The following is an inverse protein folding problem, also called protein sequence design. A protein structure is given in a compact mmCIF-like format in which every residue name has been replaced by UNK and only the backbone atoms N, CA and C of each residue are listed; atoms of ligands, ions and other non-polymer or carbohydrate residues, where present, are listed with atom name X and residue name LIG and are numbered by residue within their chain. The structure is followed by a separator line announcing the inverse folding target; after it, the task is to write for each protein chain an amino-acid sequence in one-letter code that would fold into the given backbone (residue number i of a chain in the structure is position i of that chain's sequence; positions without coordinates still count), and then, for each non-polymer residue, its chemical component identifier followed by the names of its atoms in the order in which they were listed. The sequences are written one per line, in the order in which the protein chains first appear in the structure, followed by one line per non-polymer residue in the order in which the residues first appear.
data_IF_023808549429
#
_entry.id   IF_023808549429
#
_cell.length_a   1.000
_cell.length_b   1.000
_cell.length_c   1.000
_cell.angle_alpha   90.00
_cell.angle_beta   90.00
_cell.angle_gamma   90.00
#
_symmetry.space_group_name_H-M   'P 1'
#
loop_
_entity.id
_entity.type
_entity.pdbx_description
1 polymer ?
#
# COMPACT_ATOMS: atom_id res chain seq x y z
N UNK A 1 -65.36 31.22 -60.15
CA UNK A 1 -64.08 31.86 -59.22
C UNK A 1 -63.29 33.18 -59.96
N UNK A 2 -63.87 34.36 -59.17
CA UNK A 2 -62.90 35.77 -59.20
C UNK A 2 -61.84 35.64 -59.32
N UNK A 3 -61.10 35.94 -60.51
CA UNK A 3 -59.85 36.09 -60.77
C UNK A 3 -59.37 37.85 -59.86
N UNK A 4 -58.14 37.64 -59.04
CA UNK A 4 -58.19 39.13 -58.41
C UNK A 4 -57.79 39.50 -59.38
N UNK A 5 -57.77 41.03 -59.32
CA UNK A 5 -56.65 41.96 -59.67
C UNK A 5 -55.15 42.04 -59.55
N UNK A 6 -54.03 42.30 -60.12
CA UNK A 6 -52.98 42.01 -59.91
C UNK A 6 -52.41 42.75 -58.67
N UNK A 7 -53.15 43.79 -58.55
CA UNK A 7 -53.39 44.87 -57.19
C UNK A 7 -53.77 44.77 -56.22
N UNK A 8 -55.11 43.65 -55.93
CA UNK A 8 -55.08 42.69 -54.92
C UNK A 8 -54.62 41.78 -54.93
N UNK A 9 -53.76 41.25 -55.66
CA UNK A 9 -52.66 40.08 -55.18
C UNK A 9 -51.31 40.69 -54.25
N UNK A 10 -51.21 41.63 -54.75
CA UNK A 10 -49.94 42.30 -54.59
C UNK A 10 -50.11 42.82 -52.93
N UNK A 11 -51.60 43.65 -52.88
CA UNK A 11 -51.77 44.01 -51.60
C UNK A 11 -51.97 42.79 -50.45
N UNK A 12 -52.56 41.73 -50.82
CA UNK A 12 -52.43 40.23 -50.07
C UNK A 12 -50.72 39.85 -50.01
N UNK A 13 -50.10 40.07 -50.92
CA UNK A 13 -48.75 39.72 -50.65
C UNK A 13 -48.01 40.22 -49.35
N UNK A 14 -48.05 41.83 -49.56
CA UNK A 14 -47.93 42.58 -48.75
C UNK A 14 -48.15 42.55 -47.25
N UNK A 15 -49.79 42.38 -47.53
CA UNK A 15 -50.30 41.94 -45.87
C UNK A 15 -49.93 40.56 -44.66
N UNK A 16 -49.78 39.54 -45.51
CA UNK A 16 -49.19 37.99 -45.76
C UNK A 16 -47.67 38.46 -45.00
N UNK A 17 -47.22 39.21 -45.72
CA UNK A 17 -45.48 39.60 -45.41
C UNK A 17 -45.33 40.18 -43.84
N UNK A 18 -45.94 41.37 -43.82
CA UNK A 18 -46.16 42.12 -42.37
C UNK A 18 -46.85 41.14 -41.78
N UNK A 19 -47.52 40.16 -41.19
CA UNK A 19 -48.09 39.36 -40.67
C UNK A 19 -46.79 38.42 -40.24
N UNK A 20 -46.26 37.80 -41.27
CA UNK A 20 -45.34 36.76 -40.90
C UNK A 20 -44.37 37.64 -40.06
N UNK A 21 -43.51 38.87 -40.33
CA UNK A 21 -42.55 39.76 -39.62
C UNK A 21 -43.22 40.24 -38.32
N UNK A 22 -44.29 40.53 -37.69
CA UNK A 22 -45.49 40.43 -36.86
C UNK A 22 -45.14 39.38 -35.74
N UNK A 23 -45.42 37.98 -36.46
CA UNK A 23 -45.67 36.85 -35.73
C UNK A 23 -43.87 36.80 -35.29
N UNK A 24 -43.58 37.01 -36.51
CA UNK A 24 -41.39 36.87 -35.88
C UNK A 24 -41.37 37.48 -34.31
N UNK A 25 -41.47 38.43 -34.75
CA UNK A 25 -41.38 39.81 -33.52
C UNK A 25 -42.19 39.54 -31.77
N UNK A 26 -43.49 39.17 -32.53
CA UNK A 26 -44.04 38.15 -31.06
C UNK A 26 -43.43 36.81 -30.49
N UNK A 27 -43.02 35.91 -31.23
CA UNK A 27 -41.83 35.21 -30.74
C UNK A 27 -40.66 35.84 -30.13
N UNK A 28 -39.96 36.84 -30.87
CA UNK A 28 -38.83 37.09 -30.24
C UNK A 28 -39.01 37.60 -28.77
N UNK A 29 -40.21 38.50 -28.66
CA UNK A 29 -40.75 39.31 -27.55
C UNK A 29 -41.08 38.08 -25.97
N UNK A 30 -41.92 37.32 -26.87
CA UNK A 30 -42.27 36.22 -25.76
C UNK A 30 -41.08 35.22 -25.83
N UNK A 31 -39.79 34.94 -26.44
CA UNK A 31 -38.93 34.28 -25.85
C UNK A 31 -37.80 35.36 -25.14
N UNK A 32 -38.10 36.33 -25.26
CA UNK A 32 -37.33 37.76 -24.16
C UNK A 32 -37.85 37.24 -22.94
N UNK A 33 -39.62 37.51 -22.55
CA UNK A 33 -40.00 36.94 -21.67
C UNK A 33 -40.00 35.50 -20.73
N UNK A 34 -39.90 34.38 -21.52
CA UNK A 34 -39.53 33.49 -20.65
C UNK A 34 -38.06 33.55 -20.68
N UNK A 35 -37.35 34.26 -21.10
CA UNK A 35 -36.00 34.06 -21.02
C UNK A 35 -35.57 34.91 -19.20
N UNK A 36 -36.67 35.70 -19.02
CA UNK A 36 -36.07 36.66 -17.97
C UNK A 36 -37.15 36.17 -16.73
N UNK A 37 -38.15 35.49 -17.26
CA UNK A 37 -39.29 34.34 -16.20
C UNK A 37 -38.17 33.13 -15.53
N UNK A 38 -37.18 32.67 -16.86
CA UNK A 38 -36.39 31.90 -16.18
C UNK A 38 -35.24 32.19 -15.19
N UNK A 39 -34.76 33.32 -15.55
CA UNK A 39 -33.73 33.89 -14.90
C UNK A 39 -34.43 34.57 -13.51
N UNK A 40 -35.49 34.68 -12.70
CA UNK A 40 -36.22 34.72 -11.64
C UNK A 40 -36.39 34.00 -11.32
N UNK A 41 -36.53 32.69 -12.20
CA UNK A 41 -36.60 31.33 -11.41
C UNK A 41 -35.53 30.64 -10.82
N UNK A 42 -34.67 31.21 -11.41
CA UNK A 42 -33.21 30.88 -10.76
C UNK A 42 -32.94 31.34 -9.18
N UNK A 43 -33.29 32.88 -9.39
CA UNK A 43 -33.19 33.18 -8.03
C UNK A 43 -33.76 32.78 -7.35
N UNK A 44 -35.09 32.66 -7.46
CA UNK A 44 -36.20 32.29 -6.63
C UNK A 44 -35.87 30.81 -5.76
N UNK A 45 -34.76 29.84 -6.36
CA UNK A 45 -34.02 28.60 -6.38
C UNK A 45 -33.68 28.67 -5.05
N UNK A 46 -32.71 29.81 -4.83
CA UNK A 46 -31.59 30.21 -3.62
C UNK A 46 -32.63 30.11 -2.57
N UNK A 47 -33.26 31.02 -2.60
CA UNK A 47 -34.04 31.38 -1.11
C UNK A 47 -35.02 30.36 -0.93
N UNK A 48 -35.95 29.58 -2.04
CA UNK A 48 -36.63 28.31 -1.27
C UNK A 48 -35.48 27.15 -1.08
N UNK A 49 -34.50 26.89 -1.35
CA UNK A 49 -33.38 25.68 -0.41
C UNK A 49 -33.16 26.56 0.62
N UNK A 50 -33.03 27.50 0.63
CA UNK A 50 -32.33 28.28 2.33
C UNK A 50 -34.14 27.99 3.21
N UNK A 51 -34.65 28.39 2.99
CA UNK A 51 -36.25 27.76 3.23
C UNK A 51 -36.57 26.54 3.59
N UNK A 52 -36.14 25.32 2.45
CA UNK A 52 -36.09 23.98 2.84
C UNK A 52 -35.35 23.81 4.05
N UNK A 53 -33.74 24.18 3.76
CA UNK A 53 -32.80 24.12 5.01
C UNK A 53 -33.32 23.83 6.39
N UNK A 54 -34.13 25.12 6.22
CA UNK A 54 -34.42 25.99 7.45
C UNK A 54 -35.71 24.92 8.46
N UNK A 55 -36.39 24.73 7.15
CA UNK A 55 -37.88 23.30 7.35
C UNK A 55 -37.24 22.24 7.67
N UNK A 56 -36.23 21.47 7.21
CA UNK A 56 -35.74 20.57 7.53
C UNK A 56 -34.77 20.54 8.90
N UNK A 57 -33.68 21.06 9.27
CA UNK A 57 -33.39 21.10 10.12
C UNK A 57 -33.88 20.90 11.57
N UNK A 58 -35.21 22.48 11.77
CA UNK A 58 -36.19 22.58 12.82
C UNK A 58 -37.38 21.40 12.85
N UNK A 59 -37.17 20.79 11.80
CA UNK A 59 -38.06 19.59 11.22
C UNK A 59 -39.22 19.99 11.40
N UNK A 60 -39.72 21.37 11.05
CA UNK A 60 -41.19 21.90 11.31
C UNK A 60 -42.12 21.27 10.21
N UNK A 61 -41.69 20.49 9.43
CA UNK A 61 -42.56 19.73 8.57
C UNK A 61 -43.40 18.68 9.06
N UNK A 62 -42.90 18.15 10.16
CA UNK A 62 -43.85 16.81 11.02
C UNK A 62 -45.03 17.39 11.61
N UNK A 63 -46.22 16.51 11.07
CA UNK A 63 -47.55 17.05 11.78
C UNK A 63 -48.41 17.80 10.24
N UNK A 64 -47.44 18.31 9.84
CA UNK A 64 -48.42 19.68 8.72
C UNK A 64 -49.17 18.70 7.93
N UNK A 65 -50.69 19.17 8.17
CA UNK A 65 -51.36 18.81 6.76
C UNK A 65 -51.66 19.37 5.70
N UNK A 66 -51.88 18.81 4.74
CA UNK A 66 -51.68 19.15 3.19
C UNK A 66 -52.86 19.06 2.29
N UNK A 67 -53.56 19.17 1.39
CA UNK A 67 -54.35 18.49 0.48
C UNK A 67 -53.16 18.35 -0.52
N UNK A 68 -52.97 16.31 -0.99
CA UNK A 68 -52.35 15.81 -1.62
C UNK A 68 -53.49 15.78 -3.56
N UNK A 69 -52.48 15.48 -4.29
CA UNK A 69 -52.56 15.92 -5.74
C UNK A 69 -54.45 15.06 -6.23
N UNK A 70 -54.82 14.41 -5.18
CA UNK A 70 -56.16 13.74 -5.20
C UNK A 70 -57.11 14.32 -4.62
N UNK A 71 -56.65 15.48 -3.80
CA UNK A 71 -57.61 16.05 -3.31
C UNK A 71 -58.19 15.67 -2.24
N UNK A 72 -56.96 14.79 -1.46
CA UNK A 72 -57.54 14.01 0.30
C UNK A 72 -56.56 14.65 0.96
N UNK A 73 -56.91 14.60 2.24
CA UNK A 73 -56.36 15.55 3.38
C UNK A 73 -54.92 14.29 3.96
N UNK A 74 -53.92 14.80 3.57
CA UNK A 74 -52.69 13.83 3.87
C UNK A 74 -51.48 14.47 4.88
N UNK A 75 -50.94 13.91 6.01
CA UNK A 75 -49.73 14.55 6.90
C UNK A 75 -48.79 14.58 6.74
N UNK A 76 -47.84 15.36 6.35
CA UNK A 76 -46.79 14.81 6.32
C UNK A 76 -46.06 13.98 7.35
N UNK A 77 -45.36 12.99 7.29
CA UNK A 77 -44.54 12.60 8.84
C UNK A 77 -43.12 12.50 8.46
N UNK A 78 -42.17 12.49 6.90
CA UNK A 78 -41.02 12.23 6.80
C UNK A 78 -40.72 13.42 5.72
N UNK A 79 -39.61 13.94 5.95
CA UNK A 79 -38.65 14.47 5.13
C UNK A 79 -39.12 14.60 3.73
N UNK A 80 -39.06 13.26 2.95
CA UNK A 80 -39.22 12.85 1.56
C UNK A 80 -41.13 13.04 1.07
N UNK A 81 -41.50 13.00 2.55
CA UNK A 81 -42.91 13.44 1.97
C UNK A 81 -43.60 15.01 2.26
N UNK A 82 -42.83 15.42 3.05
CA UNK A 82 -42.36 17.10 2.48
C UNK A 82 -42.18 17.60 1.30
N UNK A 83 -41.11 17.28 0.61
CA UNK A 83 -40.28 17.46 -0.41
C UNK A 83 -41.45 16.50 -1.43
N UNK A 84 -42.15 15.77 -1.76
CA UNK A 84 -43.56 15.43 -2.10
C UNK A 84 -44.14 16.91 -2.34
N UNK A 85 -44.83 16.73 -1.02
CA UNK A 85 -46.08 17.98 -1.05
C UNK A 85 -45.24 19.13 -1.60
N UNK A 86 -44.57 19.74 -1.69
CA UNK A 86 -43.30 20.86 -2.22
C UNK A 86 -42.94 20.91 -3.80
N UNK A 87 -44.26 19.41 -4.33
CA UNK A 87 -43.76 19.18 -5.98
C UNK A 87 -42.01 18.72 -6.41
N UNK A 88 -41.29 18.12 -5.80
CA UNK A 88 -39.94 17.80 -5.57
C UNK A 88 -39.58 16.44 -4.67
N UNK A 89 -38.23 16.25 -5.26
CA UNK A 89 -37.98 14.87 -4.76
C UNK A 89 -36.90 14.92 -3.31
N UNK A 90 -36.68 14.35 -2.38
CA UNK A 90 -35.80 14.64 -1.36
C UNK A 90 -34.88 14.46 -2.08
N UNK A 91 -34.28 13.25 -2.84
CA UNK A 91 -33.19 13.61 -3.06
C UNK A 91 -32.48 14.66 -3.98
N UNK A 92 -33.73 15.32 -4.79
CA UNK A 92 -33.19 16.28 -5.73
C UNK A 92 -32.84 17.89 -4.81
N UNK A 93 -33.45 18.49 -3.92
CA UNK A 93 -33.20 19.46 -2.60
C UNK A 93 -32.14 18.56 -2.16
N UNK A 94 -31.72 17.45 -1.52
CA UNK A 94 -30.67 17.55 -0.90
C UNK A 94 -29.49 17.60 -1.57
N UNK A 95 -28.98 17.55 -2.65
CA UNK A 95 -28.08 17.46 -4.01
C UNK A 95 -28.14 19.02 -4.16
N UNK A 96 -29.03 19.35 -4.31
CA UNK A 96 -28.88 21.20 -4.42
C UNK A 96 -28.77 21.89 -3.41
N UNK A 97 -29.25 21.34 -1.98
CA UNK A 97 -28.57 22.24 -0.54
C UNK A 97 -27.19 21.61 -0.22
N UNK A 98 -26.37 20.33 -0.84
CA UNK A 98 -25.24 19.74 -0.55
C UNK A 98 -24.16 20.69 -1.58
N UNK A 99 -25.11 21.14 -3.10
CA UNK A 99 -24.29 21.76 -3.75
C UNK A 99 -24.01 23.57 -3.27
N UNK A 100 -25.27 23.68 -3.00
CA UNK A 100 -25.21 25.26 -1.84
C UNK A 100 -24.15 25.62 -1.26
N UNK A 101 -24.48 24.21 0.04
CA UNK A 101 -23.58 24.58 0.98
C UNK A 101 -22.16 24.56 0.82
N UNK A 102 -21.88 23.69 -0.38
CA UNK A 102 -20.29 23.31 -0.65
C UNK A 102 -19.68 24.53 -1.98
N UNK A 103 -20.68 25.26 -2.48
CA UNK A 103 -20.11 26.01 -3.45
C UNK A 103 -20.80 27.42 -3.12
N UNK A 104 -21.21 27.95 -2.34
CA UNK A 104 -22.42 29.10 -1.80
C UNK A 104 -23.46 29.58 -2.57
N UNK A 105 -23.53 30.43 -2.78
CA UNK A 105 -25.07 31.03 -3.57
C UNK A 105 -24.71 31.55 -4.69
N UNK A 106 -23.50 32.34 -5.17
CA UNK A 106 -23.09 33.10 -6.12
C UNK A 106 -22.76 32.35 -6.97
N UNK A 107 -22.25 31.27 -6.76
CA UNK A 107 -21.79 30.30 -7.82
C UNK A 107 -22.80 28.91 -7.94
N UNK A 108 -23.58 28.66 -7.32
CA UNK A 108 -25.00 28.31 -7.41
C UNK A 108 -25.51 28.52 -8.26
N UNK A 109 -25.86 30.30 -8.76
CA UNK A 109 -26.71 30.64 -8.68
C UNK A 109 -25.95 30.83 -11.08
N UNK A 110 -24.86 30.93 -10.65
CA UNK A 110 -23.83 30.37 -12.24
C UNK A 110 -23.87 29.90 -12.37
N UNK A 111 -24.20 28.38 -11.71
CA UNK A 111 -24.24 26.93 -12.34
C UNK A 111 -25.84 26.64 -12.79
N UNK A 112 -26.77 27.48 -12.24
CA UNK A 112 -27.91 27.46 -13.34
C UNK A 112 -27.77 27.92 -13.93
N UNK A 113 -27.09 29.64 -13.99
CA UNK A 113 -27.06 30.15 -15.06
C UNK A 113 -27.18 29.40 -16.08
N UNK A 114 -25.65 28.99 -16.30
CA UNK A 114 -24.98 28.43 -17.45
C UNK A 114 -25.21 27.34 -17.94
N UNK A 115 -25.81 26.12 -17.21
CA UNK A 115 -27.13 25.33 -17.05
C UNK A 115 -26.01 23.95 -17.06
N UNK A 116 -24.83 23.55 -15.95
CA UNK A 116 -24.06 23.13 -15.40
C UNK A 116 -25.10 21.87 -14.97
N UNK A 117 -24.16 20.54 -15.73
CA UNK A 117 -25.16 19.23 -15.50
C UNK A 117 -25.10 18.94 -13.38
N UNK A 118 -25.67 17.57 -13.27
CA UNK A 118 -25.65 17.41 -11.62
C UNK A 118 -24.15 16.63 -11.54
N UNK A 119 -24.04 15.80 -12.72
CA UNK A 119 -22.60 15.21 -12.64
C UNK A 119 -21.34 16.47 -13.01
N UNK A 120 -20.91 17.57 -13.51
CA UNK A 120 -20.54 18.28 -13.67
C UNK A 120 -20.12 18.78 -12.21
N UNK A 121 -21.43 19.34 -11.24
CA UNK A 121 -21.57 19.70 -9.98
C UNK A 121 -20.81 18.43 -8.71
N UNK A 122 -21.25 17.33 -9.32
CA UNK A 122 -20.59 16.43 -8.29
C UNK A 122 -19.27 16.40 -8.28
N UNK A 123 -18.76 16.06 -9.85
CA UNK A 123 -16.72 16.82 -10.25
C UNK A 123 -16.57 17.45 -9.47
N UNK A 124 -17.16 18.87 -9.48
CA UNK A 124 -17.28 20.11 -8.79
C UNK A 124 -16.61 19.78 -7.28
N UNK A 125 -17.30 18.94 -6.60
CA UNK A 125 -17.67 18.83 -5.01
C UNK A 125 -16.35 17.72 -4.67
N UNK A 126 -16.01 16.55 -5.60
CA UNK A 126 -14.92 15.63 -5.28
C UNK A 126 -13.79 16.31 -5.27
N UNK A 127 -13.32 17.75 -5.97
CA UNK A 127 -12.46 18.17 -5.59
C UNK A 127 -11.83 18.19 -4.66
N UNK A 128 -10.30 18.21 -4.80
CA UNK A 128 -9.56 19.33 -2.89
C UNK A 128 -9.97 20.79 -3.29
N UNK A 129 -10.27 20.85 -2.07
CA UNK A 129 -10.76 22.45 -1.15
C UNK A 129 -9.99 23.83 -2.42
N UNK A 130 -8.94 23.76 -2.55
CA UNK A 130 -7.67 24.57 -3.08
C UNK A 130 -8.12 24.31 -5.06
N UNK A 131 -8.55 23.95 -5.20
CA UNK A 131 -8.67 23.31 -6.85
C UNK A 131 -10.19 23.68 -7.38
N UNK A 132 -11.03 23.15 -6.05
CA UNK A 132 -12.58 24.06 -6.18
C UNK A 132 -12.82 25.24 -5.94
N UNK A 133 -11.82 25.83 -5.10
CA UNK A 133 -11.75 27.43 -4.90
C UNK A 133 -12.00 28.16 -6.30
N UNK A 134 -10.42 27.92 -7.18
CA UNK A 134 -10.43 28.27 -8.10
C UNK A 134 -11.15 28.05 -9.42
N UNK A 135 -12.35 27.26 -8.62
CA UNK A 135 -13.11 27.19 -10.18
C UNK A 135 -14.58 28.25 -9.41
N UNK A 136 -14.46 27.85 -8.33
CA UNK A 136 -15.70 29.26 -7.45
C UNK A 136 -15.60 30.26 -7.20
N UNK A 137 -13.95 30.97 -7.04
CA UNK A 137 -13.66 32.05 -6.89
C UNK A 137 -13.78 33.27 -8.02
N UNK A 138 -13.82 32.04 -10.01
CA UNK A 138 -13.39 32.74 -10.55
C UNK A 138 -14.14 33.42 -11.25
N UNK A 139 -14.06 34.61 -12.22
CA UNK A 139 -14.89 35.63 -12.50
C UNK A 139 -15.73 35.12 -14.00
N UNK A 140 -17.10 35.48 -13.70
CA UNK A 140 -18.24 34.30 -14.24
C UNK A 140 -19.10 35.86 -15.15
N UNK A 141 -18.33 37.18 -14.97
CA UNK A 141 -19.14 37.95 -15.56
C UNK A 141 -19.81 37.54 -16.72
N UNK A 142 -20.51 38.50 -17.81
CA UNK A 142 -20.99 38.45 -19.25
C UNK A 142 -20.75 37.57 -20.35
N UNK A 143 -20.97 36.47 -20.30
CA UNK A 143 -20.82 35.45 -21.74
C UNK A 143 -19.71 34.19 -20.85
N UNK A 144 -19.35 34.17 -19.92
CA UNK A 144 -18.95 32.31 -19.34
C UNK A 144 -19.02 31.54 -20.46
N UNK A 145 -18.16 31.14 -21.08
CA UNK A 145 -18.67 29.93 -22.48
C UNK A 145 -18.85 28.39 -21.12
N UNK A 146 -20.01 27.69 -21.51
CA UNK A 146 -20.35 26.50 -20.70
C UNK A 146 -19.02 25.57 -20.51
N UNK A 147 -18.86 25.27 -21.82
CA UNK A 147 -17.83 24.65 -21.77
C UNK A 147 -16.46 24.74 -21.18
N UNK A 148 -16.24 26.09 -21.72
CA UNK A 148 -14.92 26.81 -20.95
C UNK A 148 -14.77 25.87 -19.50
N UNK A 149 -15.90 26.13 -18.61
CA UNK A 149 -16.01 25.86 -17.49
C UNK A 149 -16.49 24.20 -17.33
N UNK A 150 -16.33 23.50 -17.88
CA UNK A 150 -16.66 21.95 -17.50
C UNK A 150 -15.47 21.68 -18.00
N UNK A 151 -14.49 22.04 -19.38
CA UNK A 151 -13.65 21.54 -19.45
C UNK A 151 -12.15 21.79 -18.71
N UNK A 152 -12.32 23.33 -17.69
CA UNK A 152 -11.50 23.32 -16.68
C UNK A 152 -11.81 22.46 -15.31
N UNK A 153 -13.27 21.74 -14.80
CA UNK A 153 -13.65 20.88 -14.12
C UNK A 153 -12.89 19.44 -14.39
N UNK A 154 -13.31 18.94 -15.63
CA UNK A 154 -12.65 17.94 -16.07
C UNK A 154 -11.03 17.70 -16.26
N UNK A 155 -10.42 19.05 -15.90
CA UNK A 155 -8.90 18.98 -16.17
C UNK A 155 -8.22 18.68 -14.66
N UNK A 156 -9.27 19.90 -14.13
CA UNK A 156 -8.62 19.33 -12.26
C UNK A 156 -9.09 18.49 -11.91
N UNK A 157 -10.33 17.32 -12.22
CA UNK A 157 -10.91 16.16 -11.91
C UNK A 157 -9.48 14.71 -12.28
N UNK A 158 -9.28 15.26 -13.57
CA UNK A 158 -8.12 14.15 -13.95
C UNK A 158 -6.59 14.24 -13.13
N UNK A 159 -6.82 15.61 -13.19
CA UNK A 159 -5.30 16.01 -12.39
C UNK A 159 -5.19 15.85 -11.21
N UNK A 160 -6.55 15.54 -10.45
CA UNK A 160 -6.85 15.38 -9.08
C UNK A 160 -6.58 13.86 -8.56
N UNK A 161 -7.91 13.38 -9.44
CA UNK A 161 -7.47 12.14 -10.01
C UNK A 161 -5.76 10.91 -9.87
N UNK A 162 -5.43 11.58 -10.94
CA UNK A 162 -3.90 11.18 -11.24
C UNK A 162 -2.92 10.95 -9.91
N UNK A 163 -3.07 12.66 -9.04
CA UNK A 163 -2.30 12.80 -8.09
C UNK A 163 -2.79 11.72 -6.88
N UNK A 164 -4.12 12.00 -6.73
CA UNK A 164 -4.46 10.67 -5.75
C UNK A 164 -4.37 9.62 -6.15
N UNK A 165 -4.13 8.68 -7.26
CA UNK A 165 -3.59 7.30 -7.42
C UNK A 165 -2.14 7.37 -7.00
N UNK A 166 -1.24 8.27 -7.60
CA UNK A 166 -0.01 7.93 -7.22
C UNK A 166 0.86 7.74 -5.93
N UNK A 167 -0.17 8.86 -5.12
CA UNK A 167 -0.02 9.22 -3.64
C UNK A 167 -0.40 7.74 -2.75
N UNK A 168 -1.50 7.47 -3.41
CA UNK A 168 -1.96 5.85 -2.67
C UNK A 168 -1.30 5.05 -3.00
N UNK A 169 -0.58 5.17 -4.25
CA UNK A 169 0.65 4.12 -4.54
C UNK A 169 1.94 3.99 -4.15
N UNK A 170 2.22 5.20 -3.85
CA UNK A 170 3.35 5.35 -2.69
C UNK A 170 3.51 5.08 -1.41
N UNK A 171 2.05 5.76 -0.76
CA UNK A 171 1.68 5.40 0.11
C UNK A 171 1.43 3.87 0.70
N UNK A 172 1.43 3.07 0.11
CA UNK A 172 1.11 1.40 0.17
C UNK A 172 2.41 1.26 -0.62
N UNK A 173 3.49 1.86 -1.25
CA UNK A 173 4.88 0.75 -1.49
C UNK A 173 5.86 1.46 -0.05
N UNK A 174 5.39 2.50 0.72
CA UNK A 174 6.26 3.24 1.78
C UNK A 174 5.38 2.17 3.08
N UNK A 175 4.52 2.12 3.17
CA UNK A 175 3.83 1.10 4.18
C UNK A 175 5.02 -0.51 3.83
N UNK A 176 4.74 -1.12 2.49
CA UNK A 176 5.05 -2.41 2.53
C UNK A 176 6.73 -2.36 2.98
N UNK A 177 7.61 -1.09 2.44
CA UNK A 177 8.69 -0.99 2.99
C UNK A 177 8.92 -1.26 4.62
N UNK A 178 8.28 -0.19 4.85
CA UNK A 178 8.29 -0.27 6.51
C UNK A 178 7.66 -1.49 7.06
N UNK A 179 7.12 -2.33 7.03
CA UNK A 179 6.36 -3.60 7.36
C UNK A 179 7.63 -4.42 7.17
N UNK A 180 8.71 -4.62 6.08
CA UNK A 180 9.90 -5.30 5.89
C UNK A 180 10.71 -5.19 6.75
N UNK A 181 11.02 -3.44 6.83
CA UNK A 181 12.03 -2.89 7.84
C UNK A 181 11.62 -3.24 8.88
N UNK A 182 10.42 -3.58 9.35
CA UNK A 182 10.19 -3.87 11.24
C UNK A 182 10.09 -5.31 11.37
N UNK A 183 10.07 -5.96 10.08
CA UNK A 183 10.28 -7.79 10.42
C UNK A 183 11.86 -7.63 10.16
N UNK A 184 12.39 -7.30 9.70
CA UNK A 184 14.68 -7.13 9.74
C UNK A 184 14.87 -6.74 11.17
N UNK A 185 14.14 -5.89 11.45
CA UNK A 185 14.24 -5.36 13.17
C UNK A 185 14.60 -6.57 13.91
N UNK A 186 12.90 -6.77 13.96
CA UNK A 186 12.73 -7.63 14.82
C UNK A 186 13.00 -9.31 14.75
N UNK A 187 13.87 -9.30 13.86
CA UNK A 187 14.78 -10.83 13.72
C UNK A 187 15.81 -10.44 13.98
N UNK A 188 16.44 -9.12 13.93
CA UNK A 188 18.07 -8.80 14.45
C UNK A 188 17.60 -8.36 15.63
N UNK A 189 17.02 -8.22 16.98
CA UNK A 189 16.78 -8.26 18.11
C UNK A 189 16.63 -9.24 18.51
N UNK A 190 15.81 -9.85 18.12
CA UNK A 190 16.14 -11.43 18.39
C UNK A 190 17.28 -12.12 18.31
N UNK A 191 17.79 -12.23 17.50
CA UNK A 191 19.24 -12.60 17.38
C UNK A 191 20.39 -11.60 17.90
N UNK A 192 20.30 -10.32 18.54
CA UNK A 192 21.04 -9.88 19.50
C UNK A 192 20.61 -10.63 21.14
N UNK A 193 19.64 -10.60 21.37
CA UNK A 193 19.20 -11.29 22.92
C UNK A 193 19.83 -12.49 22.67
N UNK A 194 19.45 -13.29 21.60
CA UNK A 194 20.10 -14.45 21.96
C UNK A 194 21.56 -14.80 21.79
N UNK A 195 21.91 -13.91 20.88
CA UNK A 195 23.66 -13.97 21.32
C UNK A 195 23.76 -13.77 22.48
N UNK A 196 23.33 -12.42 22.85
CA UNK A 196 23.57 -11.96 24.53
C UNK A 196 23.54 -13.05 25.67
N UNK A 197 22.55 -13.76 25.38
CA UNK A 197 22.03 -14.79 26.56
C UNK A 197 23.24 -15.78 26.26
N UNK A 198 23.86 -16.56 25.18
CA UNK A 198 25.12 -17.05 24.61
C UNK A 198 26.17 -16.66 25.95
N UNK A 199 26.20 -15.17 25.04
CA UNK A 199 27.54 -14.88 25.39
C UNK A 199 27.66 -14.47 27.36
N UNK A 200 26.25 -14.25 27.92
CA UNK A 200 25.88 -14.15 29.64
C UNK A 200 26.52 -16.02 29.54
N UNK A 201 26.04 -16.77 29.26
CA UNK A 201 26.02 -18.34 29.44
C UNK A 201 27.56 -18.82 29.32
N UNK A 202 28.35 -18.41 28.61
CA UNK A 202 29.74 -18.67 28.30
C UNK A 202 30.86 -18.19 29.43
N UNK A 203 30.53 -16.63 29.87
CA UNK A 203 31.19 -15.56 30.84
C UNK A 203 30.70 -16.91 31.89
N UNK A 204 29.70 -17.02 32.21
CA UNK A 204 29.03 -18.04 33.37
C UNK A 204 30.28 -18.98 33.66
N UNK A 205 30.12 -19.96 32.39
CA UNK A 205 30.65 -21.25 32.79
C UNK A 205 32.26 -20.59 32.10
N UNK A 206 33.27 -19.72 32.04
CA UNK A 206 34.09 -19.58 32.30
C UNK A 206 34.38 -19.06 33.89
N UNK A 207 33.88 -18.26 34.79
CA UNK A 207 33.90 -17.98 35.90
C UNK A 207 33.63 -19.16 36.90
N UNK A 208 32.68 -19.96 36.42
CA UNK A 208 32.46 -21.21 37.21
C UNK A 208 33.09 -22.51 36.87
N UNK A 209 33.97 -22.56 36.10
CA UNK A 209 35.24 -23.54 36.30
C UNK A 209 36.20 -23.66 37.25
N UNK A 210 36.31 -25.34 37.94
CA UNK A 210 37.09 -25.29 38.95
C UNK A 210 38.76 -25.95 37.34
N UNK A 211 39.07 -25.79 38.29
CA UNK A 211 40.60 -26.33 37.47
C UNK A 211 40.52 -27.57 37.04
N UNK A 212 39.73 -28.69 37.81
CA UNK A 212 39.19 -29.95 37.30
C UNK A 212 38.79 -30.27 35.67
N UNK A 213 37.73 -29.25 35.84
CA UNK A 213 36.58 -29.45 34.26
C UNK A 213 37.34 -28.55 33.36
N UNK A 214 38.38 -27.69 33.57
CA UNK A 214 39.26 -26.68 33.12
C UNK A 214 40.03 -27.58 31.97
N UNK A 215 40.80 -28.89 32.75
CA UNK A 215 41.67 -29.90 32.65
C UNK A 215 40.51 -30.91 31.44
N UNK A 216 39.52 -31.77 32.20
CA UNK A 216 38.71 -32.25 31.20
C UNK A 216 38.74 -31.68 29.39
N UNK A 217 37.94 -30.39 29.79
CA UNK A 217 37.76 -29.84 28.60
C UNK A 217 39.04 -29.69 27.10
N UNK A 218 40.05 -29.50 28.21
CA UNK A 218 40.97 -29.07 27.28
C UNK A 218 41.58 -30.59 26.94
N UNK A 219 41.63 -32.08 27.51
CA UNK A 219 41.75 -33.18 26.85
C UNK A 219 40.53 -33.20 25.99
N UNK A 220 39.57 -32.99 25.88
CA UNK A 220 38.44 -33.76 24.93
C UNK A 220 38.77 -32.49 23.67
N UNK A 221 39.01 -31.21 23.93
CA UNK A 221 39.32 -30.55 22.44
C UNK A 221 40.50 -30.94 21.95
N UNK A 222 42.00 -31.56 22.86
CA UNK A 222 43.04 -32.31 22.15
C UNK A 222 42.75 -33.27 21.33
N UNK A 223 41.60 -34.12 22.20
CA UNK A 223 41.50 -35.47 21.60
C UNK A 223 40.31 -35.25 19.91
N UNK A 224 39.50 -34.29 19.83
CA UNK A 224 39.41 -33.88 18.47
C UNK A 224 40.17 -33.59 17.58
N UNK A 225 40.90 -32.96 18.00
CA UNK A 225 42.37 -32.46 17.05
C UNK A 225 42.62 -33.56 16.49
N UNK A 226 43.09 -34.34 17.84
CA UNK A 226 44.15 -35.68 17.16
C UNK A 226 43.56 -36.51 16.53
N UNK A 227 42.25 -36.45 16.56
CA UNK A 227 41.20 -37.60 15.64
C UNK A 227 41.16 -36.59 14.09
N UNK A 228 41.19 -35.38 14.19
CA UNK A 228 40.80 -34.66 13.08
C UNK A 228 42.08 -34.79 12.20
N UNK A 229 43.23 -35.10 12.28
CA UNK A 229 44.76 -34.77 11.75
C UNK A 229 44.55 -36.91 11.57
N UNK A 230 44.23 -38.02 12.46
CA UNK A 230 44.28 -39.36 12.07
C UNK A 230 43.46 -39.53 11.01
N UNK A 231 42.30 -38.65 11.15
CA UNK A 231 41.27 -38.68 9.40
C UNK A 231 41.94 -38.55 8.54
N UNK A 232 42.53 -37.24 8.37
CA UNK A 232 43.55 -36.63 7.76
C UNK A 232 44.41 -37.80 6.88
N UNK A 233 45.30 -37.89 7.78
CA UNK A 233 46.38 -39.00 7.46
C UNK A 233 45.68 -40.10 7.03
N UNK A 234 45.04 -40.75 7.17
CA UNK A 234 44.60 -42.57 6.80
C UNK A 234 43.23 -42.24 5.67
N UNK A 235 42.68 -41.27 6.01
CA UNK A 235 41.49 -40.86 4.75
C UNK A 235 42.46 -40.32 3.54
N UNK A 236 42.97 -39.26 3.66
CA UNK A 236 43.06 -38.44 2.43
C UNK A 236 44.71 -38.53 1.75
N UNK A 237 45.59 -38.85 2.50
CA UNK A 237 47.09 -39.32 2.27
C UNK A 237 46.84 -40.80 1.89
N UNK A 238 46.33 -41.43 2.55
CA UNK A 238 46.29 -43.08 2.21
C UNK A 238 45.08 -43.22 0.57
N UNK A 239 44.40 -41.90 0.27
CA UNK A 239 43.83 -42.18 -0.91
C UNK A 239 45.08 -42.01 -1.99
N UNK A 240 46.03 -40.58 -1.43
CA UNK A 240 46.63 -39.69 -2.91
C UNK A 240 47.98 -41.02 -2.63
N UNK A 241 48.22 -42.03 -2.02
CA UNK A 241 49.55 -42.90 -1.81
C UNK A 241 48.50 -44.43 -2.56
N UNK A 242 47.36 -44.38 -2.71
CA UNK A 242 46.46 -45.45 -3.39
C UNK A 242 46.60 -44.93 -4.83
N UNK A 243 46.47 -43.11 -5.41
CA UNK A 243 46.67 -43.11 -6.44
C UNK A 243 48.17 -43.09 -7.22
N UNK A 244 48.91 -43.22 -6.18
CA UNK A 244 50.03 -42.74 -6.91
C UNK A 244 50.61 -44.64 -6.92
N UNK A 245 50.42 -45.43 -6.12
CA UNK A 245 50.46 -46.51 -6.54
C UNK A 245 50.11 -47.21 -8.02
N UNK A 246 48.59 -47.08 -8.25
CA UNK A 246 47.83 -47.11 -9.20
C UNK A 246 48.50 -46.50 -10.50
N UNK A 247 49.23 -45.22 -10.61
CA UNK A 247 49.70 -44.72 -11.15
C UNK A 247 51.63 -45.53 -11.54
N UNK A 248 51.88 -45.75 -10.65
CA UNK A 248 53.07 -46.89 -10.85
C UNK A 248 52.94 -47.57 -11.46
N UNK A 249 52.20 -48.57 -11.35
CA UNK A 249 51.26 -49.69 -11.98
C UNK A 249 51.46 -49.59 -13.29
N UNK A 250 50.57 -48.45 -13.67
CA UNK A 250 50.52 -47.97 -15.06
C UNK A 250 51.34 -47.61 -15.92
N UNK A 251 52.48 -46.70 -15.62
CA UNK A 251 53.62 -46.16 -15.94
C UNK A 251 54.69 -46.63 -15.66
N UNK A 252 54.78 -47.36 -15.10
CA UNK A 252 55.91 -47.67 -14.58
C UNK A 252 57.48 -46.82 -13.94
N UNK A 253 56.98 -45.76 -13.38
CA UNK A 253 57.41 -44.68 -12.91
C UNK A 253 56.94 -45.13 -11.26
N UNK A 254 58.68 -45.59 -10.67
CA UNK A 254 58.32 -45.89 -8.77
C UNK A 254 58.32 -44.69 -8.17
N UNK A 255 57.11 -44.47 -7.20
CA UNK A 255 56.84 -43.28 -6.14
C UNK A 255 57.14 -44.30 -5.11
N UNK A 256 57.56 -44.55 -4.54
CA UNK A 256 57.82 -45.06 -3.27
C UNK A 256 59.14 -44.31 -2.44
N UNK A 257 60.20 -43.75 -3.39
CA UNK A 257 60.70 -42.94 -2.38
C UNK A 257 59.98 -41.66 -2.13
N UNK A 258 59.24 -41.31 -2.91
CA UNK A 258 58.28 -40.24 -2.45
C UNK A 258 56.97 -40.23 -1.61
N UNK A 259 56.79 -41.19 -1.29
CA UNK A 259 55.92 -41.63 -0.57
C UNK A 259 56.76 -41.80 0.84
N UNK A 260 57.75 -42.83 0.47
CA UNK A 260 58.57 -42.63 2.31
C UNK A 260 58.72 -41.60 2.64
N UNK A 261 59.73 -40.56 2.14
CA UNK A 261 60.11 -38.98 2.20
C UNK A 261 58.90 -38.46 2.55
N UNK A 262 57.21 -38.40 2.33
CA UNK A 262 56.30 -37.77 3.19
C UNK A 262 55.72 -38.56 4.35
N UNK A 263 56.24 -39.76 4.27
CA UNK A 263 56.31 -40.22 5.73
C UNK A 263 56.70 -40.09 6.91
N UNK A 264 58.41 -39.99 6.28
CA UNK A 264 59.53 -39.39 6.99
C UNK A 264 59.10 -38.24 7.67
N UNK A 265 58.70 -36.93 6.94
CA UNK A 265 58.05 -35.70 7.20
C UNK A 265 57.31 -35.89 8.16
N UNK A 266 56.00 -36.67 8.34
CA UNK A 266 55.19 -36.95 9.36
C UNK A 266 55.29 -37.23 10.67
N UNK A 267 56.56 -38.31 10.41
CA UNK A 267 57.51 -38.72 11.72
C UNK A 267 58.08 -37.58 12.41
N UNK A 268 58.82 -36.92 11.26
CA UNK A 268 59.77 -35.86 12.19
C UNK A 268 58.78 -34.49 12.97
N UNK A 269 57.27 -34.57 12.17
CA UNK A 269 56.77 -33.52 13.13
C UNK A 269 55.93 -34.17 14.59
N UNK A 270 56.06 -35.32 14.69
CA UNK A 270 55.73 -36.49 15.55
C UNK A 270 56.99 -36.26 16.75
N UNK A 271 58.32 -36.45 16.20
CA UNK A 271 59.27 -36.44 16.89
C UNK A 271 59.34 -35.19 17.49
N UNK A 272 59.19 -34.05 16.96
CA UNK A 272 59.11 -32.61 17.36
C UNK A 272 58.24 -32.56 18.31
N UNK A 273 57.21 -32.80 18.65
CA UNK A 273 55.99 -32.79 19.29
C UNK A 273 56.34 -33.14 20.36
N UNK A 274 56.90 -34.68 20.41
CA UNK A 274 57.23 -35.43 21.63
C UNK A 274 58.73 -34.21 22.33
N UNK A 275 59.33 -34.04 21.61
CA UNK A 275 60.87 -33.25 22.14
C UNK A 275 60.23 -32.26 22.40
N UNK A 276 59.09 -31.71 22.24
CA UNK A 276 58.45 -30.12 22.64
C UNK A 276 58.00 -29.96 23.65
N UNK A 277 57.61 -31.22 24.02
CA UNK A 277 56.45 -31.45 25.40
C UNK A 277 57.04 -32.19 26.15
N UNK A 278 57.80 -32.80 26.03
CA UNK A 278 58.87 -34.02 26.97
C UNK A 278 58.37 -35.40 27.09
N UNK A 279 57.41 -35.72 25.80
CA UNK A 279 56.51 -37.11 26.23
C UNK A 279 57.37 -38.18 25.67
N UNK A 280 57.44 -38.96 26.48
CA UNK A 280 57.88 -40.74 26.16
C UNK A 280 56.89 -41.22 25.32
N UNK A 281 57.62 -42.65 24.02
CA UNK A 281 57.05 -42.71 23.36
C UNK A 281 56.11 -43.66 23.54
N UNK A 282 55.55 -44.48 24.66
CA UNK A 282 54.68 -44.62 25.33
C UNK A 282 53.81 -44.03 26.60
N UNK A 283 52.80 -44.06 26.66
CA UNK A 283 52.14 -43.84 27.81
C UNK A 283 52.68 -44.50 29.23
N UNK A 284 53.18 -43.41 29.91
CA UNK A 284 53.59 -44.09 31.01
C UNK A 284 52.72 -44.87 31.97
N UNK A 285 52.53 -45.93 32.85
CA UNK A 285 51.45 -46.55 33.47
C UNK A 285 51.00 -45.83 34.99
N UNK A 286 49.96 -45.20 35.25
CA UNK A 286 49.57 -44.74 36.47
C UNK A 286 49.40 -43.03 36.39
N UNK A 287 48.83 -42.60 35.80
CA UNK A 287 47.71 -41.60 36.20
C UNK A 287 46.34 -41.63 36.27
N UNK A 288 46.10 -41.96 37.53
CA UNK A 288 44.65 -42.50 38.27
C UNK A 288 43.69 -41.12 38.06
N UNK A 289 42.90 -41.34 36.77
CA UNK A 289 41.91 -40.20 36.86
C UNK A 289 40.60 -40.46 37.62
N UNK A 290 40.38 -42.05 37.87
CA UNK A 290 39.25 -42.28 38.30
C UNK A 290 38.85 -41.68 39.32
N UNK A 291 39.45 -40.76 39.92
CA UNK A 291 38.67 -39.99 40.94
C UNK A 291 38.15 -38.97 40.29
N UNK A 292 38.64 -38.58 39.30
CA UNK A 292 37.28 -37.33 38.61
C UNK A 292 36.08 -37.64 37.54
N UNK A 293 34.57 -38.10 38.55
CA UNK A 293 34.09 -38.32 37.86
C UNK A 293 33.57 -37.51 36.65
N UNK A 294 33.85 -37.71 35.42
CA UNK A 294 33.13 -36.82 34.58
C UNK A 294 32.66 -37.64 33.96
N UNK A 295 31.10 -37.71 34.18
CA UNK A 295 30.05 -38.86 33.64
C UNK A 295 30.00 -38.72 32.13
N UNK A 296 30.61 -37.38 31.68
CA UNK A 296 30.74 -37.23 30.08
C UNK A 296 31.47 -37.88 29.06
N UNK A 297 32.62 -38.71 29.86
CA UNK A 297 33.55 -39.68 28.81
C UNK A 297 32.94 -40.92 29.12
N UNK A 298 31.87 -41.68 28.97
CA UNK A 298 31.39 -43.04 29.44
C UNK A 298 30.48 -43.03 28.21
N UNK A 299 29.48 -41.82 28.76
CA UNK A 299 28.61 -41.23 27.42
C UNK A 299 28.63 -41.00 26.14
N UNK A 300 29.81 -40.55 26.06
CA UNK A 300 30.54 -40.31 24.73
C UNK A 300 31.22 -41.38 24.00
N UNK A 301 31.78 -42.02 24.64
CA UNK A 301 32.85 -43.41 24.13
C UNK A 301 31.48 -44.24 24.18
N UNK A 302 30.52 -44.48 24.36
CA UNK A 302 29.11 -45.42 24.20
C UNK A 302 28.38 -45.09 22.94
N UNK A 303 28.44 -43.52 22.74
CA UNK A 303 27.80 -43.24 21.91
C UNK A 303 28.64 -43.66 20.59
N UNK A 304 29.92 -43.62 20.62
CA UNK A 304 30.39 -43.65 19.95
C UNK A 304 30.93 -45.21 19.05
N UNK A 305 30.99 -46.07 20.02
CA UNK A 305 30.83 -47.31 20.31
C UNK A 305 29.43 -48.11 19.40
N UNK A 306 28.24 -47.39 19.71
CA UNK A 306 26.90 -47.68 19.40
C UNK A 306 26.92 -47.14 17.59
N UNK A 307 27.88 -46.40 17.27
CA UNK A 307 27.81 -46.43 15.81
C UNK A 307 28.99 -46.85 14.81
N UNK A 308 29.27 -48.15 15.76
CA UNK A 308 30.52 -48.65 14.71
C UNK A 308 29.77 -50.27 15.22
N UNK A 309 29.02 -50.67 15.60
CA UNK A 309 28.26 -51.79 15.39
C UNK A 309 27.13 -51.83 14.70
#
# INVERSE_FOLDING_TARGET
MSELTLSQEQNAVALAAKALTQDLAEAHEAMGMVKAFSFVQKLATVATLKTLAEIKEAKKYKGLGYIDQEGKLATVATWEDYCKACGSSARKIDEDLQNLNAFGEEFFEISQRVGLTVREMRKLRQLPSDARAEIIDADYSEATDKEELIEKIEDLTAKHVREKDALTKQLETAKGNYEAQSKVMANKDRKINELSEELAKKKHDIETRTPDKKGGDLRKETSQIAYGAEAILRGQVGTAFDALLAHSEESGIDHTQFMSGVVAEIELILIELKDTYGLNDAPSASVDWSGQSDDSLGDALDAIIAQKG
#
